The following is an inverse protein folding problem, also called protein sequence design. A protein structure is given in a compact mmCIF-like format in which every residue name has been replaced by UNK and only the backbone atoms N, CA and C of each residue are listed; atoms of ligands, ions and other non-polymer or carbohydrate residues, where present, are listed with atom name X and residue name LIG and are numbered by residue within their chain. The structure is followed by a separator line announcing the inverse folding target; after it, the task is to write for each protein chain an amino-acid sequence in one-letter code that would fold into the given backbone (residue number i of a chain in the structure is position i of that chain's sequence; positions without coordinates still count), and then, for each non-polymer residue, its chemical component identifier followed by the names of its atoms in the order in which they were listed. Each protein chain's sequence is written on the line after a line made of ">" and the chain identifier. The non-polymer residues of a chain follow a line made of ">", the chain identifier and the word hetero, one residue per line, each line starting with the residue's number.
data_IF_591088851637
#
_entry.id   IF_591088851637
#
_cell.length_a   1.000
_cell.length_b   1.000
_cell.length_c   1.000
_cell.angle_alpha   90.00
_cell.angle_beta   90.00
_cell.angle_gamma   90.00
#
_symmetry.space_group_name_H-M   'P 1'
#
loop_
_entity.id
_entity.type
_entity.pdbx_description
1 polymer ?
#
# COMPACT_ATOMS: atom_id res chain seq x y z
N UNK A 1 3.78 27.74 -2.60
CA UNK A 1 3.32 27.37 -3.68
C UNK A 1 2.77 25.92 -3.96
N UNK A 2 2.07 26.26 -5.36
CA UNK A 2 1.53 24.84 -5.96
C UNK A 2 2.88 24.21 -7.01
N UNK A 3 4.24 24.28 -6.20
CA UNK A 3 4.83 22.56 -6.98
C UNK A 3 4.03 21.76 -8.22
N UNK A 4 4.53 21.75 -9.37
CA UNK A 4 4.38 20.48 -9.84
C UNK A 4 4.78 19.09 -9.08
N UNK A 5 3.28 18.47 -9.00
CA UNK A 5 3.87 16.98 -8.28
C UNK A 5 4.45 15.84 -9.58
N UNK A 6 5.65 15.23 -8.80
CA UNK A 6 6.84 14.71 -9.37
C UNK A 6 5.72 13.09 -9.87
N UNK A 7 6.02 12.65 -11.25
CA UNK A 7 5.36 11.40 -11.51
C UNK A 7 5.52 10.71 -10.94
N UNK A 8 6.57 10.34 -9.80
CA UNK A 8 5.91 9.15 -9.12
C UNK A 8 5.23 9.55 -8.15
N UNK A 9 4.77 10.68 -7.45
CA UNK A 9 3.96 11.03 -6.48
C UNK A 9 2.02 10.82 -7.59
N UNK A 10 2.47 10.79 -8.64
CA UNK A 10 1.26 10.95 -9.55
C UNK A 10 1.44 9.58 -9.94
N UNK A 11 1.73 8.74 -9.89
CA UNK A 11 2.19 6.99 -10.16
C UNK A 11 1.15 6.11 -8.81
N UNK A 12 2.00 6.99 -7.22
CA UNK A 12 1.86 6.50 -6.08
C UNK A 12 0.03 7.06 -5.96
N UNK A 13 -0.57 8.45 -6.29
CA UNK A 13 -1.67 8.38 -6.37
C UNK A 13 -2.62 7.76 -7.29
N UNK A 14 -2.66 7.02 -8.32
CA UNK A 14 -3.10 6.40 -9.41
C UNK A 14 -3.22 4.62 -8.83
N UNK A 15 -2.04 4.16 -7.94
CA UNK A 15 -2.03 3.06 -7.31
C UNK A 15 -3.02 2.62 -6.38
N UNK A 16 -3.05 4.26 -5.54
CA UNK A 16 -4.10 4.27 -4.50
C UNK A 16 -5.25 4.39 -5.06
N UNK A 17 -5.53 5.40 -5.73
CA UNK A 17 -7.14 5.45 -6.01
C UNK A 17 -7.79 3.86 -7.20
N UNK A 18 -6.90 3.31 -7.85
CA UNK A 18 -7.14 1.42 -8.02
C UNK A 18 -7.54 0.10 -6.60
N UNK A 19 -6.72 0.76 -6.13
CA UNK A 19 -6.36 -0.16 -4.45
C UNK A 19 -7.69 0.32 -3.73
N UNK A 20 -7.89 1.53 -3.71
CA UNK A 20 -9.21 1.83 -2.70
C UNK A 20 -8.12 2.39 -1.50
N UNK A 21 -6.80 2.58 -1.83
CA UNK A 21 -5.86 2.72 -0.65
C UNK A 21 -5.75 3.92 -0.11
N UNK A 22 -5.44 4.62 1.25
CA UNK A 22 -4.85 5.96 1.32
C UNK A 22 -3.66 6.49 0.87
N UNK A 23 -3.32 7.40 -0.14
CA UNK A 23 -2.30 7.81 -0.21
C UNK A 23 -1.51 9.00 1.11
N UNK A 24 0.04 8.23 1.42
CA UNK A 24 0.66 9.17 2.49
C UNK A 24 1.47 8.18 3.48
N UNK A 25 2.14 8.48 4.31
CA UNK A 25 2.71 7.98 5.22
C UNK A 25 2.46 6.40 5.54
N UNK A 26 3.11 5.69 5.79
CA UNK A 26 2.93 4.53 6.37
C UNK A 26 2.51 4.60 8.39
N UNK A 27 2.34 5.75 8.72
CA UNK A 27 1.88 5.81 9.72
C UNK A 27 0.45 6.56 9.61
N UNK A 28 0.35 7.27 8.38
CA UNK A 28 -0.85 8.21 8.97
C UNK A 28 -2.02 6.91 7.66
N UNK A 29 -1.42 6.34 6.65
CA UNK A 29 -2.29 5.31 6.22
C UNK A 29 -3.32 4.53 7.25
N UNK A 30 -3.02 3.31 7.86
CA UNK A 30 -3.66 3.15 9.03
C UNK A 30 -4.57 4.04 9.92
N UNK A 31 -4.55 5.18 9.88
CA UNK A 31 -5.23 5.93 11.03
C UNK A 31 -6.48 6.80 10.10
N UNK A 32 -5.58 7.23 9.12
CA UNK A 32 -6.62 7.83 7.97
C UNK A 32 -7.80 6.36 7.56
N UNK A 33 -7.57 4.96 7.28
CA UNK A 33 -8.24 4.54 7.05
C UNK A 33 -9.00 3.54 8.38
N UNK A 34 -8.60 4.01 9.57
CA UNK A 34 -9.47 3.91 10.82
C UNK A 34 -10.55 4.92 10.67
N UNK A 35 -10.83 5.81 10.26
CA UNK A 35 -11.23 6.96 10.37
C UNK A 35 -12.38 7.13 9.37
N UNK A 36 -12.16 6.35 8.06
CA UNK A 36 -12.86 6.39 6.44
C UNK A 36 -13.62 5.26 6.41
N UNK A 37 -13.24 3.91 7.81
CA UNK A 37 -13.54 2.74 7.58
C UNK A 37 -12.98 1.99 6.34
N UNK A 38 -11.72 2.34 5.84
CA UNK A 38 -11.08 1.71 5.00
C UNK A 38 -10.25 0.40 5.20
N UNK A 39 -10.10 0.22 6.30
CA UNK A 39 -9.36 -0.33 7.07
C UNK A 39 -9.28 -1.67 6.18
N UNK A 40 -10.09 -2.90 5.72
CA UNK A 40 -9.76 -3.51 4.48
C UNK A 40 -9.69 -3.39 3.43
N UNK A 41 -9.25 -2.43 2.80
CA UNK A 41 -8.44 -1.89 1.71
C UNK A 41 -6.89 -2.17 1.89
N UNK A 42 -6.23 -1.98 3.18
CA UNK A 42 -5.08 -1.81 4.11
C UNK A 42 -5.01 -3.53 3.54
N UNK A 43 -6.27 -4.28 3.77
CA UNK A 43 -5.94 -5.83 4.27
C UNK A 43 -5.28 -6.46 2.24
N UNK A 44 -4.31 -7.09 2.36
CA UNK A 44 -4.28 -7.73 1.04
C UNK A 44 -5.55 -8.64 0.42
N UNK A 45 -5.74 -8.50 -0.45
CA UNK A 45 -6.61 -9.00 -1.46
C UNK A 45 -6.58 -10.33 -1.74
N UNK A 46 -6.62 -11.65 -0.69
CA UNK A 46 -6.55 -12.67 -0.92
C UNK A 46 -5.89 -13.60 0.33
N UNK A 47 -5.95 -14.54 0.05
CA UNK A 47 -4.84 -15.82 1.12
C UNK A 47 -3.83 -15.21 0.53
N UNK A 48 -2.68 -15.07 2.03
CA UNK A 48 -1.15 -14.94 1.88
C UNK A 48 -1.12 -16.16 1.42
N UNK A 49 0.31 -16.13 0.09
CA UNK A 49 0.44 -16.97 -0.33
C UNK A 49 1.26 -17.85 0.44
N UNK A 50 1.44 -19.09 0.61
CA UNK A 50 1.85 -19.76 1.24
C UNK A 50 3.47 -19.63 1.25
N UNK A 51 4.06 -19.23 1.83
CA UNK A 51 5.57 -19.15 2.18
C UNK A 51 6.58 -20.63 1.20
N UNK A 52 6.91 -20.34 0.45
CA UNK A 52 7.33 -21.32 -0.08
C UNK A 52 9.30 -21.62 0.14
N UNK A 53 9.16 -21.94 1.02
CA UNK A 53 10.42 -22.12 2.15
C UNK A 53 11.31 -21.92 1.11
N UNK A 54 12.28 -20.93 0.66
CA UNK A 54 13.66 -20.71 0.21
C UNK A 54 14.57 -21.62 0.72
N UNK A 55 14.54 -22.71 1.92
CA UNK A 55 15.84 -23.40 1.85
C UNK A 55 17.15 -22.81 0.81
N UNK A 56 18.41 -22.21 1.30
CA UNK A 56 19.37 -22.11 0.56
C UNK A 56 20.40 -22.49 1.80
N UNK A 57 20.29 -23.76 2.13
CA UNK A 57 21.80 -23.75 2.87
C UNK A 57 22.52 -24.17 1.94
N UNK A 58 23.48 -23.86 1.39
CA UNK A 58 24.72 -24.20 0.61
C UNK A 58 25.62 -22.92 0.58
N UNK A 59 27.36 -23.06 0.93
CA UNK A 59 28.38 -24.06 1.06
C UNK A 59 28.56 -23.78 2.81
#
# INVERSE_FOLDING_TARGET
>A
MNDAETEAEIEALRKCVNGGTPYGTETWKPQIAATLGLKSTLQSLGKPRKEMGLTNTQT
#
